data_IF_393318618032
#
_entry.id   IF_393318618032
#
_cell.length_a   1.000
_cell.length_b   1.000
_cell.length_c   1.000
_cell.angle_alpha   90.00
_cell.angle_beta   90.00
_cell.angle_gamma   90.00
#
_symmetry.space_group_name_H-M   'P 1'
#
loop_
_entity.id
_entity.type
_entity.pdbx_description
1 polymer ?
#
# COMPACT_ATOMS: atom_id res chain seq x y z
N UNK A 1 -8.32 -13.07 7.62
CA UNK A 1 -6.66 -13.80 6.97
C UNK A 1 -6.13 -12.59 7.42
N UNK A 2 -4.57 -13.21 7.85
CA UNK A 2 -3.56 -13.28 9.12
C UNK A 2 -3.15 -12.37 7.95
N UNK A 3 -2.35 -10.99 8.59
CA UNK A 3 -1.54 -9.88 8.19
C UNK A 3 -0.15 -10.31 7.94
N UNK A 4 0.42 -10.12 7.52
CA UNK A 4 2.11 -10.48 8.14
C UNK A 4 2.64 -8.70 7.67
N UNK A 5 3.34 -8.19 8.34
CA UNK A 5 3.66 -6.71 8.38
C UNK A 5 5.34 -6.94 7.79
N UNK A 6 5.68 -6.38 7.03
CA UNK A 6 6.72 -6.37 5.89
C UNK A 6 7.54 -5.34 6.45
N UNK A 7 7.22 -4.30 6.55
CA UNK A 7 7.89 -2.95 7.04
C UNK A 7 6.37 -1.62 7.70
N UNK A 8 7.60 -1.24 8.08
CA UNK A 8 6.94 0.27 8.93
C UNK A 8 7.88 1.27 8.82
N UNK A 9 7.45 2.42 8.29
CA UNK A 9 7.70 3.75 8.14
C UNK A 9 7.31 4.78 9.54
N UNK A 10 7.74 5.32 10.22
CA UNK A 10 7.22 6.36 11.09
C UNK A 10 8.08 7.32 10.99
N UNK A 11 7.60 8.29 11.17
CA UNK A 11 7.75 9.68 10.89
C UNK A 11 7.01 10.81 12.54
N UNK A 12 8.38 10.79 13.22
CA UNK A 12 7.76 11.80 14.28
C UNK A 12 8.37 13.44 13.99
N UNK A 13 7.46 14.34 14.42
CA UNK A 13 7.75 15.44 14.46
C UNK A 13 7.21 15.73 16.31
N UNK A 14 7.53 17.28 16.46
CA UNK A 14 7.22 17.41 17.63
C UNK A 14 5.46 17.76 17.66
N UNK A 15 5.08 17.83 16.77
CA UNK A 15 3.54 18.21 16.23
C UNK A 15 2.97 16.98 16.12
N UNK A 16 3.74 16.33 15.32
CA UNK A 16 2.85 15.17 14.56
C UNK A 16 3.28 14.07 14.65
N UNK A 17 2.71 12.94 14.93
CA UNK A 17 3.43 11.17 14.31
C UNK A 17 2.77 10.69 13.16
N UNK A 18 2.90 10.19 12.31
CA UNK A 18 2.76 9.46 10.90
C UNK A 18 3.50 8.22 10.67
N UNK A 19 2.46 7.31 10.86
CA UNK A 19 2.96 6.03 10.22
C UNK A 19 2.33 5.35 9.24
N UNK A 20 3.21 4.73 8.41
CA UNK A 20 2.97 3.87 7.30
C UNK A 20 3.35 2.78 7.59
N UNK A 21 2.33 1.80 7.48
CA UNK A 21 2.60 0.12 7.64
C UNK A 21 2.13 -0.71 6.66
N UNK A 22 2.94 -1.63 6.18
CA UNK A 22 2.72 -2.36 4.63
C UNK A 22 2.92 -3.33 5.25
N UNK A 23 1.64 -4.50 4.99
CA UNK A 23 1.33 -5.68 5.23
C UNK A 23 0.81 -6.84 3.86
N UNK A 24 1.75 -7.76 3.85
CA UNK A 24 0.98 -8.72 2.82
C UNK A 24 -0.33 -9.54 3.27
N UNK A 25 -1.29 -9.83 2.67
CA UNK A 25 -2.40 -10.87 2.94
C UNK A 25 -1.71 -12.05 2.55
N UNK A 26 -2.24 -13.39 3.12
CA UNK A 26 -1.80 -14.36 2.69
C UNK A 26 -2.42 -15.01 1.70
N UNK A 27 -0.87 -15.10 0.87
CA UNK A 27 -0.58 -15.81 -0.31
C UNK A 27 -1.53 -17.21 -0.76
N UNK A 28 -1.73 -17.85 0.07
CA UNK A 28 -1.66 -19.43 0.41
C UNK A 28 -3.31 -19.49 -0.20
N UNK A 29 -4.48 -18.70 0.19
CA UNK A 29 -5.67 -18.57 -0.10
C UNK A 29 -6.64 -17.76 -0.94
N UNK A 30 -5.29 -17.30 -2.19
CA UNK A 30 -6.25 -16.81 -3.17
C UNK A 30 -6.08 -15.53 -3.00
N UNK A 31 -6.02 -15.10 -1.59
CA UNK A 31 -6.04 -13.24 -1.78
C UNK A 31 -4.71 -12.81 -1.69
N UNK A 32 -4.07 -12.76 -2.04
CA UNK A 32 -2.54 -12.09 -1.92
C UNK A 32 -2.58 -10.69 -2.40
N UNK A 33 -2.63 -10.10 -2.07
CA UNK A 33 -3.06 -8.46 -1.72
C UNK A 33 -1.75 -7.46 -0.87
N UNK A 34 -1.52 -6.77 -1.51
CA UNK A 34 -0.74 -5.63 -0.98
C UNK A 34 -1.86 -4.81 0.40
N UNK A 35 -1.82 -4.83 1.54
CA UNK A 35 -2.42 -3.58 2.29
C UNK A 35 -1.18 -2.74 2.85
N UNK A 36 -1.51 -1.23 2.39
CA UNK A 36 -0.86 0.04 3.41
C UNK A 36 -1.86 0.56 4.19
N UNK A 37 -1.43 1.05 5.14
CA UNK A 37 -1.93 1.86 6.33
C UNK A 37 -0.91 2.63 6.60
N UNK A 38 -1.80 4.11 6.15
CA UNK A 38 -0.70 5.51 7.11
C UNK A 38 -2.11 6.05 8.09
N UNK A 39 -1.60 6.44 9.11
CA UNK A 39 -2.50 6.85 10.51
C UNK A 39 -1.52 7.73 10.79
N UNK A 40 -2.25 9.05 11.57
CA UNK A 40 -1.28 9.87 12.07
C UNK A 40 -2.17 10.27 13.60
N UNK A 41 -1.86 9.49 14.26
CA UNK A 41 -2.62 9.09 15.45
C UNK A 41 -3.63 9.55 16.05
N UNK A 42 -5.01 9.83 15.07
CA UNK A 42 -6.30 10.22 15.29
C UNK A 42 -6.81 9.21 14.12
N UNK A 43 -6.45 9.53 13.22
CA UNK A 43 -7.27 8.80 11.58
C UNK A 43 -6.18 8.00 11.17
N UNK A 44 -6.44 6.97 10.59
CA UNK A 44 -6.19 5.94 9.52
C UNK A 44 -6.89 5.69 8.50
N UNK A 45 -6.10 5.57 7.47
CA UNK A 45 -6.28 5.40 6.34
C UNK A 45 -6.06 3.75 5.77
N UNK A 46 -6.81 2.62 5.63
CA UNK A 46 -6.02 1.62 5.32
C UNK A 46 -7.01 1.27 3.61
N UNK A 47 -5.70 1.24 2.55
CA UNK A 47 -5.78 0.77 1.53
C UNK A 47 -5.05 -0.67 1.25
N UNK A 48 -6.32 -1.53 0.20
CA UNK A 48 -5.61 -2.70 -0.75
C UNK A 48 -5.24 -2.27 -2.32
N UNK A 49 -3.76 -2.43 -2.30
CA UNK A 49 -3.16 -3.00 -3.46
C UNK A 49 -3.16 -4.26 -4.28
N UNK A 50 -3.28 -4.14 -5.77
CA UNK A 50 -3.42 -5.26 -6.25
C UNK A 50 -1.74 -5.60 -6.47
N UNK A 51 -2.05 -5.98 -7.83
CA UNK A 51 -0.38 -6.39 -7.91
C UNK A 51 0.30 -5.67 -9.28
N UNK A 52 -0.72 -5.03 -9.62
CA UNK A 52 -0.36 -4.06 -11.07
C UNK A 52 -0.15 -2.83 -10.34
N UNK A 53 -1.09 -2.14 -9.42
CA UNK A 53 -1.01 -1.07 -8.36
C UNK A 53 0.47 -1.10 -7.74
N UNK A 54 0.90 -2.29 -6.95
CA UNK A 54 1.82 -2.07 -6.80
C UNK A 54 2.98 -1.88 -7.63
N UNK A 55 2.96 -2.35 -8.19
CA UNK A 55 4.04 -2.49 -9.45
C UNK A 55 4.27 -1.11 -10.39
N UNK A 56 3.26 -0.21 -10.52
CA UNK A 56 2.97 1.06 -10.59
C UNK A 56 3.55 1.85 -9.80
N UNK A 57 3.40 1.85 -8.27
CA UNK A 57 3.66 2.75 -7.68
C UNK A 57 5.14 2.51 -7.51
N UNK A 58 5.78 1.31 -7.36
CA UNK A 58 7.35 0.77 -7.22
C UNK A 58 8.20 1.55 -8.72
N UNK A 59 7.49 1.44 -9.85
CA UNK A 59 7.56 2.30 -10.84
C UNK A 59 8.28 3.96 -10.35
N UNK A 60 7.05 4.51 -10.38
CA UNK A 60 6.86 5.70 -9.69
C UNK A 60 7.71 6.33 -8.88
N UNK A 61 8.05 5.45 -7.75
CA UNK A 61 9.23 5.69 -6.71
C UNK A 61 10.47 5.87 -7.12
N UNK A 62 10.56 5.11 -7.56
CA UNK A 62 11.98 4.73 -8.63
C UNK A 62 12.70 5.88 -10.20
N UNK A 63 11.15 5.89 -10.55
CA UNK A 63 11.25 7.58 -11.57
C UNK A 63 10.67 8.90 -11.05
N UNK A 64 11.02 8.96 -9.29
CA UNK A 64 10.35 10.58 -8.78
C UNK A 64 9.33 10.86 -9.62
N UNK A 65 8.33 9.67 -10.09
CA UNK A 65 7.17 10.68 -11.02
C UNK A 65 5.57 10.47 -10.09
N UNK A 66 4.54 11.06 -10.38
CA UNK A 66 3.47 11.04 -9.96
C UNK A 66 2.77 9.88 -10.37
N UNK A 67 2.26 9.08 -9.41
CA UNK A 67 1.37 8.08 -9.41
C UNK A 67 -0.11 8.07 -8.53
N UNK A 68 -1.05 7.84 -9.10
CA UNK A 68 -2.15 7.71 -8.23
C UNK A 68 -3.28 6.40 -8.74
N UNK A 69 -3.93 5.88 -7.50
CA UNK A 69 -4.88 5.23 -7.63
C UNK A 69 -6.01 5.34 -6.70
N UNK A 70 -7.19 4.92 -7.84
CA UNK A 70 -8.59 5.59 -6.82
C UNK A 70 -9.64 4.20 -6.62
N UNK A 71 -10.01 4.11 -5.60
CA UNK A 71 -10.54 2.74 -4.91
C UNK A 71 -11.88 3.48 -4.54
N UNK A 72 -12.99 3.00 -5.15
CA UNK A 72 -14.72 2.98 -4.65
C UNK A 72 -15.05 1.85 -4.36
N UNK A 73 -15.63 2.03 -2.59
CA UNK A 73 -16.31 1.38 -1.86
C UNK A 73 -17.62 2.02 -1.57
N UNK A 74 -18.53 0.99 -1.47
CA UNK A 74 -19.77 1.15 -0.82
C UNK A 74 -19.77 1.02 0.65
N UNK A 75 -20.45 1.50 1.34
CA UNK A 75 -20.88 1.90 3.00
C UNK A 75 -22.27 0.93 2.80
N UNK A 76 -22.39 0.58 4.18
CA UNK A 76 -23.60 0.06 4.84
C UNK A 76 -24.91 0.89 4.24
N UNK A 77 -24.59 1.95 4.11
CA UNK A 77 -25.78 3.88 3.68
C UNK A 77 -26.18 3.74 2.83
N UNK A 78 -25.56 2.67 1.78
CA UNK A 78 -25.36 3.27 0.42
C UNK A 78 -24.94 4.12 -0.20
N UNK A 79 -23.56 5.03 0.90
CA UNK A 79 -23.03 5.83 0.17
C UNK A 79 -21.64 5.55 -0.74
N UNK A 80 -21.58 6.26 -1.66
CA UNK A 80 -20.14 5.62 -2.55
C UNK A 80 -18.89 6.79 -2.23
N UNK A 81 -18.37 5.93 -1.29
CA UNK A 81 -16.78 6.27 -1.10
C UNK A 81 -15.48 6.40 -1.95
N UNK A 82 -14.89 7.19 -2.32
CA UNK A 82 -13.25 6.92 -2.91
C UNK A 82 -12.34 7.63 -2.01
N UNK A 83 -11.56 6.27 -2.44
CA UNK A 83 -10.01 6.53 -1.16
C UNK A 83 -9.05 6.77 -2.56
N UNK A 84 -8.37 7.69 -2.31
CA UNK A 84 -6.98 7.71 -3.22
C UNK A 84 -6.29 7.69 -2.93
N UNK A 85 -5.28 6.64 -3.30
CA UNK A 85 -3.62 6.64 -2.89
C UNK A 85 -2.79 7.24 -3.74
N UNK A 86 -1.74 8.15 -3.29
CA UNK A 86 -0.89 8.88 -4.66
C UNK A 86 0.01 9.11 -4.25
N UNK A 87 1.53 9.01 -4.95
CA UNK A 87 2.58 9.44 -5.18
C UNK A 87 3.08 10.76 -5.54
N UNK A 88 3.60 11.39 -5.63
CA UNK A 88 4.41 13.03 -5.92
C UNK A 88 5.27 13.27 -5.37
N UNK A 89 6.48 13.21 -6.14
CA UNK A 89 7.57 14.05 -5.91
C UNK A 89 8.20 13.87 -4.00
N UNK A 90 7.94 12.62 -3.98
CA UNK A 90 8.95 12.42 -2.36
C UNK A 90 7.50 12.57 -1.60
N UNK A 91 6.25 13.06 -1.86
CA UNK A 91 4.90 12.69 -0.85
C UNK A 91 4.84 11.66 -0.89
N UNK A 92 4.10 10.96 -0.38
CA UNK A 92 2.94 9.37 -0.59
C UNK A 92 1.83 10.18 0.56
N UNK A 93 0.27 9.88 0.13
CA UNK A 93 -0.92 10.29 0.65
C UNK A 93 -1.88 9.50 0.33
N UNK A 94 -2.44 8.84 1.46
CA UNK A 94 -3.94 8.01 1.38
C UNK A 94 -5.12 9.48 1.59
N UNK A 95 -5.72 9.53 0.69
CA UNK A 95 -7.41 10.72 0.81
C UNK A 95 -8.59 9.65 0.75
N UNK A 96 -8.99 9.69 2.32
CA UNK A 96 -10.40 8.87 2.10
C UNK A 96 -11.10 9.63 2.92
N UNK A 97 -11.68 9.60 4.03
CA UNK A 97 -12.54 10.48 5.07
C UNK A 97 -11.18 11.74 5.41
N UNK A 98 -10.26 11.45 5.25
CA UNK A 98 -9.23 12.64 5.64
C UNK A 98 -8.04 12.22 4.89
N UNK A 99 -7.31 13.15 4.44
CA UNK A 99 -6.30 13.46 3.97
C UNK A 99 -4.71 13.19 4.95
N UNK A 100 -3.88 11.84 4.56
CA UNK A 100 -2.84 11.94 5.26
C UNK A 100 -2.00 11.85 4.39
N UNK A 101 -1.04 12.39 4.79
CA UNK A 101 0.54 12.27 4.10
C UNK A 101 1.42 12.45 4.74
N UNK A 102 2.75 11.85 3.96
CA UNK A 102 3.61 11.43 4.61
C UNK A 102 5.19 12.13 3.78
N UNK A 103 5.70 12.94 3.73
CA UNK A 103 7.24 13.26 2.74
C UNK A 103 8.20 11.73 3.36
N UNK A 104 8.80 11.78 2.12
CA UNK A 104 9.75 10.30 2.05
C UNK A 104 10.71 10.82 1.44
N UNK A 105 12.28 10.97 2.41
CA UNK A 105 13.57 11.05 1.98
C UNK A 105 13.86 9.88 0.76
N UNK A 106 14.90 10.55 0.33
CA UNK A 106 15.44 9.36 -0.56
C UNK A 106 15.95 7.98 -0.26
N UNK A 107 16.25 7.85 0.63
CA UNK A 107 16.48 6.84 1.82
C UNK A 107 15.48 6.04 1.88
N UNK A 108 14.42 6.76 2.14
CA UNK A 108 13.04 5.88 2.91
C UNK A 108 12.16 5.79 1.40
N UNK A 109 12.36 6.11 -0.12
CA UNK A 109 12.24 5.85 -1.15
C UNK A 109 12.68 4.66 -1.77
N UNK A 110 13.77 4.55 -1.58
CA UNK A 110 14.88 3.59 -1.74
C UNK A 110 14.26 2.60 -1.15
N UNK A 111 13.85 2.74 0.22
CA UNK A 111 13.42 1.24 0.86
C UNK A 111 12.05 0.77 0.79
N UNK A 112 11.04 1.89 0.83
CA UNK A 112 9.93 1.97 0.05
C UNK A 112 9.75 0.78 -1.53
N UNK A 113 10.18 1.16 -2.56
CA UNK A 113 10.61 0.90 -3.34
C UNK A 113 10.59 -0.71 -3.46
N UNK A 114 12.04 -1.16 -2.54
CA UNK A 114 12.78 -2.49 -2.37
C UNK A 114 11.11 -3.21 -1.90
N UNK A 115 10.71 -2.67 -0.78
CA UNK A 115 9.56 -3.51 -0.07
C UNK A 115 8.29 -3.49 -1.22
N UNK A 116 8.11 -2.81 -1.97
CA UNK A 116 7.00 -3.20 -3.27
C UNK A 116 7.48 -4.09 -4.13
N UNK A 117 8.48 -3.97 -4.22
CA UNK A 117 9.33 -4.79 -5.33
C UNK A 117 9.17 -6.55 -4.47
N UNK A 118 9.56 -6.31 -3.44
CA UNK A 118 9.49 -7.88 -2.51
C UNK A 118 7.93 -8.59 -2.34
N UNK A 119 7.01 -7.31 -2.04
CA UNK A 119 5.80 -7.53 -1.81
C UNK A 119 5.26 -8.25 -3.40
N UNK A 120 5.48 -7.55 -4.47
CA UNK A 120 5.38 -7.76 -5.80
C UNK A 120 5.92 -9.23 -6.10
N UNK A 121 6.91 -9.74 -5.58
CA UNK A 121 7.56 -11.00 -6.16
C UNK A 121 6.82 -12.03 -5.41
N UNK A 122 6.40 -11.97 -3.73
CA UNK A 122 5.26 -12.96 -2.99
C UNK A 122 4.34 -13.17 -3.48
N UNK A 123 3.71 -11.92 -4.42
CA UNK A 123 2.03 -11.69 -4.77
C UNK A 123 2.06 -12.98 -6.08
N UNK A 124 3.13 -12.90 -6.68
CA UNK A 124 3.66 -13.57 -8.23
C UNK A 124 3.50 -14.71 -7.67
N UNK A 125 4.30 -15.19 -6.72
CA UNK A 125 5.00 -16.46 -6.18
C UNK A 125 2.98 -17.37 -5.47
N UNK A 126 3.03 -16.48 -5.02
CA UNK A 126 1.65 -17.12 -4.35
C UNK A 126 0.63 -17.43 -5.25
N UNK A 127 0.58 -16.80 -6.90
CA UNK A 127 -0.75 -16.71 -7.91
C UNK A 127 0.11 -18.07 -8.61
N UNK A 128 1.49 -18.47 -8.52
CA UNK A 128 2.20 -19.26 -9.28
C UNK A 128 1.48 -20.53 -8.48
N UNK A 129 1.84 -21.05 -7.26
CA UNK A 129 1.54 -21.84 -6.64
C UNK A 129 0.32 -22.51 -6.29
N UNK A 130 -0.71 -21.49 -6.38
CA UNK A 130 -2.19 -21.85 -6.85
C UNK A 130 -2.11 -21.86 -8.52
N UNK A 131 -2.00 -21.65 -9.49
CA UNK A 131 -2.13 -22.31 -10.56
C UNK A 131 -1.72 -23.68 -10.75
N UNK A 132 -0.48 -23.85 -10.20
CA UNK A 132 -0.11 -25.37 -10.01
C UNK A 132 -0.82 -26.53 -8.92
N UNK A 133 -2.03 -25.72 -8.23
CA UNK A 133 -2.84 -26.93 -7.18
C UNK A 133 -4.10 -27.21 -8.81
N UNK A 134 -4.80 -26.40 -9.13
CA UNK A 134 -5.87 -27.16 -10.02
C UNK A 134 -5.45 -27.98 -11.19
N UNK A 135 -4.17 -27.83 -11.77
CA UNK A 135 -3.20 -28.86 -12.73
C UNK A 135 -3.44 -30.45 -12.17
N UNK A 136 -3.80 -30.97 -10.64
CA UNK A 136 -3.62 -32.11 -10.24
C UNK A 136 -4.95 -32.59 -10.07
#
# INVERSE_FOLDING_TARGET
MPLSVIHSFIHQTEEKTTSLTISLGDCRSGDCALFMTLSDKVNKNRVKLDADEVAGLADALEKNKSWSAFHTFTTLENVEKKNRISYNEGFFSVEGNTKIAMKLGDSERAAFKRVLEFAFNKMIEGKLEQGKKFEK
#
